data_IF_044198865811
#
_entry.id   IF_044198865811
#
_cell.length_a   1.000
_cell.length_b   1.000
_cell.length_c   1.000
_cell.angle_alpha   90.00
_cell.angle_beta   90.00
_cell.angle_gamma   90.00
#
_symmetry.space_group_name_H-M   'P 1'
#
loop_
_entity.id
_entity.type
_entity.pdbx_description
1 polymer ?
#
# COMPACT_ATOMS: atom_id res chain seq x y z
N UNK A 1 26.14 17.58 -25.64
CA UNK A 1 24.83 18.52 -25.92
C UNK A 1 24.17 18.00 -25.43
N UNK A 2 23.20 17.70 -24.35
CA UNK A 2 22.28 17.43 -23.77
C UNK A 2 21.33 18.33 -23.52
N UNK A 3 19.91 18.64 -24.70
CA UNK A 3 18.79 19.45 -24.42
C UNK A 3 18.43 18.56 -22.82
N UNK A 4 18.01 19.53 -22.36
CA UNK A 4 16.74 19.73 -20.85
C UNK A 4 15.62 20.21 -21.68
N UNK A 5 14.50 18.91 -21.52
CA UNK A 5 12.84 19.29 -21.76
C UNK A 5 12.55 19.93 -20.77
N UNK A 6 12.47 21.56 -20.47
CA UNK A 6 11.82 21.89 -19.29
C UNK A 6 10.28 21.62 -19.55
N UNK A 7 8.90 21.51 -19.08
CA UNK A 7 7.79 20.99 -19.27
C UNK A 7 7.11 22.32 -18.84
N UNK A 8 7.04 23.05 -19.44
CA UNK A 8 6.20 24.21 -18.95
C UNK A 8 4.53 23.39 -19.20
N UNK A 9 3.68 24.04 -17.44
CA UNK A 9 2.54 24.27 -18.00
C UNK A 9 1.81 25.22 -18.01
N UNK A 10 0.82 25.19 -18.89
CA UNK A 10 -0.26 26.74 -19.68
C UNK A 10 -1.24 26.17 -19.49
N UNK A 11 -2.02 26.78 -18.46
CA UNK A 11 -3.44 26.69 -17.86
C UNK A 11 -3.96 26.89 -19.16
N UNK A 12 -4.99 26.40 -20.24
CA UNK A 12 -5.94 26.61 -21.46
C UNK A 12 -7.13 26.35 -20.48
N UNK A 13 -8.45 27.48 -20.81
CA UNK A 13 -9.49 27.73 -20.17
C UNK A 13 -10.83 26.31 -21.28
N UNK A 14 -11.51 26.05 -20.77
CA UNK A 14 -12.06 25.05 -21.06
C UNK A 14 -14.01 25.72 -21.33
N UNK A 15 -14.23 26.22 -22.37
CA UNK A 15 -15.53 26.35 -22.78
C UNK A 15 -16.61 25.15 -22.42
N UNK A 16 -17.79 25.78 -22.58
CA UNK A 16 -18.96 25.56 -21.50
C UNK A 16 -19.64 25.01 -23.05
N UNK A 17 -20.00 24.02 -23.64
CA UNK A 17 -21.20 23.58 -24.62
C UNK A 17 -22.12 23.08 -23.92
N UNK A 18 -23.48 23.38 -23.69
CA UNK A 18 -24.66 22.97 -22.98
C UNK A 18 -25.46 21.55 -24.01
N UNK A 19 -25.62 20.47 -23.44
CA UNK A 19 -26.43 19.85 -24.15
C UNK A 19 -27.22 18.87 -23.02
N UNK A 20 -28.23 19.79 -22.68
CA UNK A 20 -29.65 19.06 -22.03
C UNK A 20 -30.22 17.83 -22.82
N UNK A 21 -30.36 16.48 -21.67
CA UNK A 21 -30.83 15.39 -22.39
C UNK A 21 -31.86 14.59 -21.23
N UNK A 22 -32.79 14.64 -21.48
CA UNK A 22 -34.14 13.97 -20.00
C UNK A 22 -34.17 12.56 -20.04
N UNK A 23 -33.77 12.53 -18.94
CA UNK A 23 -33.81 10.84 -18.22
C UNK A 23 -34.69 10.12 -17.51
N UNK A 24 -35.90 9.69 -18.13
CA UNK A 24 -37.10 8.90 -17.19
C UNK A 24 -36.41 8.17 -15.95
N UNK A 25 -36.92 8.71 -15.25
CA UNK A 25 -36.65 7.84 -13.83
C UNK A 25 -37.49 6.67 -13.87
N UNK A 26 -37.14 5.00 -13.73
CA UNK A 26 -38.16 4.10 -13.70
C UNK A 26 -37.44 3.35 -11.97
N UNK A 27 -38.77 3.96 -11.70
CA UNK A 27 -38.34 3.13 -10.04
C UNK A 27 -39.12 1.95 -9.73
N UNK A 28 -37.91 1.18 -9.76
CA UNK A 28 -38.21 -0.32 -8.91
C UNK A 28 -37.62 -0.59 -7.44
N UNK A 29 -38.69 -0.41 -6.46
CA UNK A 29 -38.23 -0.74 -5.18
C UNK A 29 -38.08 -2.11 -4.76
N UNK A 30 -36.67 -1.90 -4.25
CA UNK A 30 -36.35 -3.19 -3.38
C UNK A 30 -35.62 -2.76 -2.14
N UNK A 31 -35.90 -3.30 -0.97
CA UNK A 31 -35.66 -2.77 0.29
C UNK A 31 -34.49 -4.03 0.55
N UNK A 32 -33.48 -3.32 0.57
CA UNK A 32 -32.42 -3.37 1.21
C UNK A 32 -31.69 -2.83 1.91
N UNK A 33 -31.50 -3.49 3.44
CA UNK A 33 -31.47 -2.75 4.58
C UNK A 33 -29.81 -2.27 4.89
N UNK A 34 -30.05 -0.82 4.40
CA UNK A 34 -28.80 0.02 5.03
C UNK A 34 -28.45 -0.26 6.29
N UNK A 35 -26.88 -1.21 6.74
CA UNK A 35 -26.40 -0.68 7.35
C UNK A 35 -25.66 0.30 6.98
N UNK A 36 -25.79 1.49 8.18
CA UNK A 36 -25.12 2.46 8.26
C UNK A 36 -23.86 1.81 9.09
N UNK A 37 -22.87 2.44 8.48
CA UNK A 37 -21.91 2.01 9.27
C UNK A 37 -21.08 3.74 10.00
N UNK A 38 -22.14 4.01 11.21
CA UNK A 38 -21.24 5.06 11.54
C UNK A 38 -20.09 4.61 11.83
N UNK A 39 -19.72 6.84 11.75
CA UNK A 39 -17.99 6.43 11.64
C UNK A 39 -18.00 6.60 13.27
N UNK A 40 -17.67 5.65 13.75
CA UNK A 40 -16.81 5.89 14.96
C UNK A 40 -15.38 6.55 14.93
N UNK A 41 -15.03 7.20 16.17
CA UNK A 41 -14.01 7.69 15.56
C UNK A 41 -12.89 7.15 15.87
N UNK A 42 -11.96 6.13 14.46
CA UNK A 42 -11.02 5.26 14.68
C UNK A 42 -9.93 5.75 15.44
N UNK A 43 -9.38 6.22 16.50
CA UNK A 43 -8.46 6.38 17.15
C UNK A 43 -6.94 5.77 16.79
N UNK A 44 -6.50 5.98 15.37
CA UNK A 44 -5.36 5.81 14.40
C UNK A 44 -3.84 6.09 15.57
N UNK A 45 -3.60 4.72 16.31
CA UNK A 45 -2.14 4.60 17.05
C UNK A 45 -1.06 4.80 15.94
N UNK A 46 0.17 4.94 15.95
CA UNK A 46 1.54 4.94 15.03
C UNK A 46 1.98 3.79 15.63
N UNK A 47 2.62 3.16 14.83
CA UNK A 47 2.83 1.73 14.96
C UNK A 47 4.39 1.94 13.82
N UNK A 48 5.89 1.64 14.80
CA UNK A 48 7.03 1.64 13.69
C UNK A 48 7.12 3.03 13.24
N UNK A 49 7.09 4.19 13.35
CA UNK A 49 7.54 5.43 13.00
C UNK A 49 8.61 5.30 13.42
N UNK A 50 9.85 5.96 12.63
CA UNK A 50 11.22 6.57 12.99
C UNK A 50 11.58 7.68 13.54
N UNK A 51 12.91 7.16 14.09
CA UNK A 51 12.79 8.06 15.77
C UNK A 51 12.86 9.88 15.22
N UNK A 52 13.66 9.55 13.85
CA UNK A 52 13.87 10.51 13.24
C UNK A 52 12.53 11.67 12.70
N UNK A 53 11.29 11.13 13.03
CA UNK A 53 10.17 11.58 12.34
C UNK A 53 9.93 11.65 14.08
N UNK A 54 9.89 10.76 15.06
CA UNK A 54 9.17 11.05 16.37
C UNK A 54 9.85 11.86 17.16
N UNK A 55 11.15 12.50 16.72
CA UNK A 55 12.15 13.59 17.44
C UNK A 55 11.24 15.17 16.94
N UNK A 56 10.44 15.00 15.97
CA UNK A 56 9.58 16.18 15.50
C UNK A 56 8.36 16.03 15.80
N UNK A 57 8.12 15.06 16.61
CA UNK A 57 6.00 15.45 17.14
C UNK A 57 5.27 16.41 17.16
N UNK A 58 6.28 17.12 18.14
CA UNK A 58 5.84 18.67 18.98
C UNK A 58 5.83 19.18 17.46
N UNK A 59 6.60 19.51 16.75
CA UNK A 59 6.30 20.38 15.37
C UNK A 59 4.99 19.75 14.79
N UNK A 60 4.83 18.28 14.13
CA UNK A 60 3.70 17.98 13.40
C UNK A 60 3.04 18.57 14.50
N UNK A 61 2.63 18.43 15.97
CA UNK A 61 1.52 18.69 16.86
C UNK A 61 1.24 20.28 16.65
N UNK A 62 2.41 21.12 16.89
CA UNK A 62 1.91 22.49 16.41
C UNK A 62 1.24 22.64 15.28
N UNK A 63 2.04 22.12 14.41
CA UNK A 63 0.92 22.74 12.64
C UNK A 63 -0.36 21.84 12.50
N UNK A 64 -0.38 20.80 13.33
CA UNK A 64 -1.68 20.08 12.59
C UNK A 64 -3.00 20.86 13.87
N UNK A 65 -2.68 21.25 14.75
CA UNK A 65 -3.28 22.19 15.86
C UNK A 65 -3.50 23.62 14.74
N UNK A 66 -2.75 24.23 14.59
CA UNK A 66 -2.61 25.14 13.83
C UNK A 66 -3.89 25.48 12.76
N UNK A 67 -3.74 23.81 11.88
CA UNK A 67 -4.42 23.83 10.38
C UNK A 67 -5.60 22.94 10.45
N UNK A 68 -5.67 23.24 12.15
CA UNK A 68 -7.71 22.35 12.59
C UNK A 68 -7.13 20.51 12.41
N UNK A 69 -6.31 19.77 12.25
CA UNK A 69 -5.98 18.47 11.64
C UNK A 69 -5.22 17.91 12.93
N UNK A 70 -5.27 18.35 13.73
CA UNK A 70 -4.91 17.21 15.26
C UNK A 70 -5.20 15.84 15.33
N UNK A 71 -6.68 15.83 15.20
CA UNK A 71 -6.73 13.99 15.41
C UNK A 71 -6.50 12.80 13.97
N UNK A 72 -6.03 14.00 13.02
CA UNK A 72 -4.98 13.42 11.85
C UNK A 72 -4.30 13.16 12.06
N UNK A 73 -2.87 13.68 13.33
CA UNK A 73 -2.06 13.68 13.23
C UNK A 73 -1.20 11.82 13.46
N UNK A 74 -1.31 11.13 13.71
CA UNK A 74 -0.83 9.82 13.96
C UNK A 74 -1.47 9.28 12.15
N UNK A 75 -1.97 9.38 11.31
CA UNK A 75 -2.26 9.56 9.60
C UNK A 75 -0.91 10.18 9.07
N UNK A 76 -0.79 11.59 9.47
CA UNK A 76 0.17 12.24 8.90
C UNK A 76 1.59 11.88 9.17
N UNK A 77 1.58 11.80 10.41
CA UNK A 77 3.17 11.04 10.83
C UNK A 77 3.24 9.49 10.07
N UNK A 78 2.33 8.43 9.98
CA UNK A 78 2.42 7.71 8.73
C UNK A 78 2.32 8.03 7.47
N UNK A 79 2.15 9.05 7.43
CA UNK A 79 1.97 9.45 5.85
C UNK A 79 3.64 10.01 5.53
N UNK A 80 3.95 10.68 6.59
CA UNK A 80 5.53 10.89 6.38
C UNK A 80 6.90 9.98 6.75
N UNK A 81 6.13 9.13 7.08
CA UNK A 81 6.86 7.29 7.30
C UNK A 81 7.07 6.95 6.05
N UNK A 82 5.78 7.34 4.94
CA UNK A 82 5.90 6.48 3.94
C UNK A 82 6.34 7.05 2.82
N UNK A 83 6.09 9.02 2.50
CA UNK A 83 7.72 9.50 1.86
C UNK A 83 8.25 9.49 1.88
N UNK A 84 9.06 9.64 3.39
CA UNK A 84 10.32 9.83 3.52
C UNK A 84 11.23 8.64 4.82
N UNK A 85 10.87 8.36 5.02
CA UNK A 85 10.71 7.65 6.66
C UNK A 85 12.30 8.33 6.97
N UNK A 86 11.66 9.67 7.49
CA UNK A 86 12.86 10.74 8.00
C UNK A 86 14.42 11.15 7.31
N UNK A 87 14.24 10.70 6.02
CA UNK A 87 15.93 10.33 5.45
C UNK A 87 16.39 11.51 4.57
N UNK A 88 14.98 12.25 4.90
CA UNK A 88 15.76 13.61 3.85
C UNK A 88 15.41 14.65 4.22
N UNK A 89 15.56 16.02 4.34
CA UNK A 89 15.04 17.19 5.05
C UNK A 89 13.87 17.59 4.53
N UNK A 90 13.09 17.53 3.40
CA UNK A 90 12.00 17.41 2.80
C UNK A 90 10.93 15.93 3.47
N UNK A 91 11.02 16.40 4.70
CA UNK A 91 10.28 14.72 5.76
C UNK A 91 9.60 14.77 4.96
N UNK A 92 8.68 15.66 4.54
CA UNK A 92 6.93 15.38 3.68
C UNK A 92 7.18 15.12 2.57
N UNK A 93 8.12 15.31 1.73
CA UNK A 93 8.03 15.54 0.36
C UNK A 93 7.37 16.33 -0.18
N UNK A 94 7.20 17.58 -0.04
CA UNK A 94 6.06 18.98 0.25
C UNK A 94 6.33 19.76 -0.94
N UNK A 95 8.16 19.89 -1.27
CA UNK A 95 8.31 20.47 -2.16
C UNK A 95 7.46 20.98 -3.09
N UNK A 96 7.11 20.16 -4.11
CA UNK A 96 6.00 19.69 -5.30
C UNK A 96 4.89 20.45 -4.62
N UNK A 97 4.29 20.38 -3.93
CA UNK A 97 2.91 21.27 -3.23
C UNK A 97 2.99 22.94 -3.57
N UNK A 98 4.39 23.11 -3.20
CA UNK A 98 4.69 24.84 -3.17
C UNK A 98 5.16 24.97 -4.63
N UNK A 99 5.29 24.65 -5.88
CA UNK A 99 5.93 24.75 -7.10
C UNK A 99 7.39 24.11 -7.31
N UNK A 100 8.15 24.26 -5.98
CA UNK A 100 9.41 23.63 -5.61
C UNK A 100 9.84 22.04 -6.70
N UNK A 101 10.93 22.37 -6.73
CA UNK A 101 11.63 20.49 -7.67
C UNK A 101 11.42 19.82 -6.24
N UNK A 102 11.21 18.47 -6.25
CA UNK A 102 11.26 17.73 -5.66
C UNK A 102 12.70 17.45 -4.38
N UNK A 103 12.45 17.60 -3.24
CA UNK A 103 13.29 17.41 -2.20
C UNK A 103 14.08 19.11 -2.54
N UNK A 104 13.53 20.23 -2.49
CA UNK A 104 14.15 21.37 -2.26
C UNK A 104 14.18 22.11 -1.11
N UNK A 105 13.38 21.48 -0.35
CA UNK A 105 12.93 21.77 1.10
C UNK A 105 14.17 21.56 1.72
N UNK A 106 14.83 22.24 2.37
CA UNK A 106 15.77 22.01 3.33
C UNK A 106 16.28 22.00 4.90
N UNK A 107 14.43 22.50 5.46
CA UNK A 107 13.80 22.63 6.72
C UNK A 107 13.15 21.75 7.12
N UNK A 108 13.56 20.71 7.64
CA UNK A 108 12.21 19.87 8.16
C UNK A 108 11.28 20.78 9.28
N UNK A 109 11.17 21.51 9.84
CA UNK A 109 9.93 22.13 10.10
C UNK A 109 9.17 22.64 9.07
N UNK A 110 9.95 23.51 8.45
CA UNK A 110 9.00 24.11 7.06
C UNK A 110 8.85 23.05 6.19
N UNK A 111 9.17 22.03 6.02
CA UNK A 111 8.47 20.82 5.32
C UNK A 111 7.31 20.16 5.74
N UNK A 112 7.64 20.23 7.04
CA UNK A 112 6.27 20.01 8.25
C UNK A 112 5.14 21.32 7.46
N UNK A 113 5.30 22.02 8.54
CA UNK A 113 4.36 23.21 8.19
C UNK A 113 3.77 23.30 6.46
N UNK A 114 5.05 22.69 5.43
CA UNK A 114 4.19 22.88 3.61
C UNK A 114 3.25 21.76 4.02
N UNK A 115 3.93 20.65 3.97
CA UNK A 115 3.08 19.04 3.84
C UNK A 115 1.72 18.93 4.66
N UNK A 116 1.75 19.44 6.20
CA UNK A 116 0.31 19.37 6.77
C UNK A 116 -0.72 20.30 6.23
N UNK A 117 -0.18 21.94 5.90
CA UNK A 117 -0.72 22.86 5.05
C UNK A 117 -1.75 22.08 3.65
N UNK A 118 -0.56 21.44 3.01
CA UNK A 118 -1.17 20.49 1.85
C UNK A 118 -1.96 19.33 2.04
N UNK A 119 -1.76 18.62 3.05
CA UNK A 119 -2.85 17.62 3.94
C UNK A 119 -3.95 18.09 3.80
N UNK A 120 -4.11 19.28 4.88
CA UNK A 120 -5.26 19.84 5.54
C UNK A 120 -5.87 20.68 4.03
N UNK A 121 -5.59 20.89 3.07
CA UNK A 121 -6.50 21.17 1.67
C UNK A 121 -6.87 20.20 1.10
N UNK A 122 -6.13 18.92 0.70
CA UNK A 122 -6.52 17.51 0.25
C UNK A 122 -7.69 17.23 0.87
N UNK A 123 -7.29 17.00 2.40
CA UNK A 123 -8.41 16.92 3.15
C UNK A 123 -9.31 16.88 3.20
N UNK A 124 -9.58 18.27 3.17
CA UNK A 124 -10.87 19.44 3.22
C UNK A 124 -11.32 19.05 1.49
N UNK A 125 -11.25 19.00 0.58
CA UNK A 125 -11.52 18.64 -0.58
C UNK A 125 -11.88 17.52 -0.56
N UNK A 126 -10.98 16.43 -0.09
CA UNK A 126 -12.08 15.03 0.22
C UNK A 126 -13.64 14.32 0.97
N UNK A 127 -13.78 15.81 1.93
CA UNK A 127 -15.18 16.29 2.50
C UNK A 127 -14.58 14.94 3.72
N UNK A 128 -13.24 14.68 4.13
CA UNK A 128 -12.89 14.46 5.27
C UNK A 128 -12.82 12.85 5.74
N UNK A 129 -12.67 12.26 4.27
CA UNK A 129 -12.12 11.12 3.91
C UNK A 129 -10.72 10.98 3.65
N UNK A 130 -10.25 10.22 4.55
CA UNK A 130 -8.76 9.54 5.11
C UNK A 130 -7.88 9.11 4.22
N UNK A 131 -8.97 7.93 3.41
CA UNK A 131 -8.52 7.21 2.09
C UNK A 131 -8.12 8.14 0.80
N UNK A 132 -9.24 8.24 0.23
CA UNK A 132 -8.97 9.69 -0.64
C UNK A 132 -8.08 10.53 -0.15
N UNK A 133 -8.00 11.25 0.19
CA UNK A 133 -6.49 12.00 1.38
C UNK A 133 -5.64 11.70 0.44
N UNK A 134 -5.35 10.17 1.24
CA UNK A 134 -3.90 10.02 1.17
C UNK A 134 -3.57 9.53 -0.54
N UNK A 135 -4.66 8.74 -0.68
CA UNK A 135 -4.09 8.26 -2.46
C UNK A 135 -4.30 9.27 -3.15
N UNK A 136 -5.10 11.00 -2.47
CA UNK A 136 -4.49 11.93 -3.60
C UNK A 136 -3.52 12.62 -3.14
N UNK A 137 -3.19 12.54 -2.43
CA UNK A 137 -1.50 13.24 -2.09
C UNK A 137 -0.71 12.47 -2.54
N UNK A 138 -0.31 11.43 -2.75
CA UNK A 138 0.14 10.97 -4.26
C UNK A 138 -0.08 10.89 -5.62
N UNK A 139 -1.45 11.05 -5.75
CA UNK A 139 -2.13 11.46 -7.42
C UNK A 139 -1.78 12.42 -7.74
N UNK A 140 -1.97 13.53 -6.49
CA UNK A 140 -2.55 15.06 -6.50
C UNK A 140 -4.00 15.20 -6.78
N UNK A 141 -4.38 16.30 -6.53
CA UNK A 141 -5.69 16.63 -6.24
C UNK A 141 -6.87 16.18 -7.60
N UNK A 142 -6.65 15.98 -8.77
CA UNK A 142 -7.11 15.20 -9.63
C UNK A 142 -7.81 14.00 -9.39
N UNK A 143 -7.19 12.96 -8.40
CA UNK A 143 -7.90 12.27 -8.12
C UNK A 143 -9.47 12.24 -7.39
N UNK A 144 -9.30 13.38 -6.79
CA UNK A 144 -10.66 13.49 -5.95
C UNK A 144 -11.95 13.77 -7.10
N UNK A 145 -11.58 14.45 -8.21
CA UNK A 145 -12.25 14.86 -9.09
C UNK A 145 -12.70 14.14 -10.26
N UNK A 146 -12.46 12.96 -9.84
CA UNK A 146 -11.98 11.37 -10.51
C UNK A 146 -12.89 10.22 -9.99
N UNK A 147 -13.12 10.50 -8.51
CA UNK A 147 -13.82 9.44 -7.41
C UNK A 147 -15.27 10.29 -7.36
N UNK A 148 -15.03 11.30 -7.34
CA UNK A 148 -16.60 12.08 -7.03
C UNK A 148 -17.83 11.97 -8.58
N UNK A 149 -16.89 11.83 -9.73
CA UNK A 149 -17.49 10.93 -10.87
C UNK A 149 -17.81 10.05 -10.39
N UNK A 150 -17.38 9.09 -9.95
CA UNK A 150 -17.81 7.27 -9.52
C UNK A 150 -18.28 7.20 -8.16
N UNK A 151 -19.10 7.82 -7.98
CA UNK A 151 -19.77 7.99 -6.80
C UNK A 151 -19.53 8.20 -5.38
N UNK A 152 -18.05 8.78 -5.71
CA UNK A 152 -17.88 10.00 -4.13
C UNK A 152 -17.21 9.70 -2.86
N UNK A 153 -16.73 7.93 -3.36
CA UNK A 153 -16.28 7.05 -2.21
C UNK A 153 -15.12 6.18 -2.80
N UNK A 154 -13.91 6.34 -2.27
CA UNK A 154 -12.82 5.80 -2.07
C UNK A 154 -13.15 4.53 -2.30
N UNK A 155 -12.17 3.37 -3.71
CA UNK A 155 -11.94 2.55 -3.46
C UNK A 155 -10.66 1.99 -4.41
N UNK A 156 -10.05 0.72 -4.16
CA UNK A 156 -8.79 0.78 -4.49
C UNK A 156 -9.00 0.27 -5.82
N UNK A 157 -10.15 -0.26 -6.28
CA UNK A 157 -10.38 -0.23 -8.11
C UNK A 157 -10.11 1.30 -8.64
N UNK A 158 -10.87 1.94 -8.22
CA UNK A 158 -10.55 3.22 -8.43
C UNK A 158 -9.38 4.15 -8.39
N UNK A 159 -8.60 3.63 -7.49
CA UNK A 159 -6.81 3.89 -7.73
C UNK A 159 -6.14 3.35 -8.99
N UNK A 160 -6.42 1.89 -8.55
CA UNK A 160 -5.91 1.57 -10.01
C UNK A 160 -6.41 1.72 -11.25
N UNK A 161 -7.64 1.77 -11.63
CA UNK A 161 -8.23 2.67 -12.54
C UNK A 161 -7.61 4.23 -13.54
N UNK A 162 -7.78 4.79 -12.21
CA UNK A 162 -7.21 5.92 -12.31
C UNK A 162 -5.51 6.39 -12.65
N UNK A 163 -4.67 5.40 -11.85
CA UNK A 163 -3.48 5.36 -12.32
C UNK A 163 -3.18 4.47 -13.71
N UNK A 164 -3.85 3.44 -13.87
CA UNK A 164 -3.52 3.28 -15.95
C UNK A 164 -4.38 3.90 -16.99
N UNK A 165 -5.37 5.16 -16.59
CA UNK A 165 -5.29 5.90 -17.30
C UNK A 165 -4.85 7.26 -17.36
N UNK A 166 -3.97 7.57 -16.22
CA UNK A 166 -3.00 8.85 -16.14
C UNK A 166 -1.73 7.89 -16.75
N UNK A 167 -1.33 6.79 -16.82
CA UNK A 167 0.07 5.97 -17.47
C UNK A 167 -0.56 6.15 -18.56
N UNK A 168 -1.36 5.90 -19.37
CA UNK A 168 -1.67 5.41 -20.76
C UNK A 168 -1.68 6.75 -21.26
N UNK A 169 -1.96 7.89 -20.06
CA UNK A 169 -1.95 9.15 -20.99
C UNK A 169 -1.27 10.31 -20.94
N UNK A 170 0.06 9.96 -20.24
CA UNK A 170 1.53 10.37 -20.01
C UNK A 170 2.90 9.56 -21.17
N UNK A 171 2.06 8.12 -21.91
CA UNK A 171 2.56 7.04 -22.43
C UNK A 171 4.10 6.82 -20.95
N UNK A 172 3.36 6.49 -19.89
CA UNK A 172 4.30 5.98 -19.05
C UNK A 172 3.92 4.89 -18.61
N UNK A 173 4.76 3.82 -18.33
CA UNK A 173 4.56 2.48 -17.51
C UNK A 173 3.50 2.03 -16.50
N UNK A 174 3.71 3.14 -15.89
CA UNK A 174 2.83 3.42 -14.28
C UNK A 174 2.75 4.92 -13.51
N UNK A 175 1.71 5.21 -12.77
CA UNK A 175 1.29 6.89 -12.23
C UNK A 175 1.70 6.27 -10.91
N UNK A 176 1.90 6.56 -10.12
CA UNK A 176 2.30 6.54 -8.89
C UNK A 176 1.65 5.19 -8.44
N UNK A 177 1.35 5.48 -6.98
CA UNK A 177 0.77 4.44 -6.50
C UNK A 177 0.11 4.05 -5.98
N UNK A 178 -0.58 2.85 -6.29
CA UNK A 178 -2.13 2.64 -6.39
C UNK A 178 -2.09 1.75 -5.09
N UNK A 179 -1.43 1.76 -4.31
CA UNK A 179 -1.26 1.14 -2.99
C UNK A 179 -1.01 1.87 -2.09
N UNK A 180 -1.19 2.99 -1.89
CA UNK A 180 -0.66 4.19 -1.30
C UNK A 180 -0.84 4.28 0.09
N UNK A 181 -2.13 3.84 0.12
CA UNK A 181 -3.41 4.22 1.43
C UNK A 181 -2.69 2.83 2.24
N UNK A 182 -2.58 1.72 1.72
CA UNK A 182 -2.25 0.13 2.62
C UNK A 182 -0.81 0.45 3.13
N UNK A 183 0.05 1.18 1.98
CA UNK A 183 1.67 1.89 2.57
C UNK A 183 1.84 2.63 3.64
N UNK A 184 0.61 3.77 3.61
CA UNK A 184 0.84 4.74 4.81
C UNK A 184 -0.10 3.95 5.79
N UNK A 185 -1.23 2.86 6.80
CA UNK A 185 -1.67 2.19 6.77
C UNK A 185 -0.84 1.45 7.74
N UNK A 186 0.10 0.77 7.33
CA UNK A 186 1.20 -0.14 7.61
C UNK A 186 1.97 0.26 9.07
N UNK A 187 1.61 1.76 8.56
CA UNK A 187 2.68 2.43 10.09
C UNK A 187 1.51 2.84 11.16
N UNK A 188 0.29 2.71 10.65
CA UNK A 188 -0.96 2.57 12.11
C UNK A 188 -0.77 1.41 12.87
N UNK A 189 -1.51 1.48 14.44
CA UNK A 189 -1.75 0.28 15.02
C UNK A 189 -3.23 -0.29 14.22
N UNK A 190 -3.58 -1.13 13.82
CA UNK A 190 -4.96 -1.50 13.29
C UNK A 190 -4.90 -1.04 11.97
N UNK A 191 -4.33 0.28 10.93
CA UNK A 191 -4.23 0.38 9.99
C UNK A 191 -3.03 -0.13 9.06
N UNK A 192 -3.28 -1.06 8.85
CA UNK A 192 -3.03 -2.31 7.66
C UNK A 192 -3.22 -3.39 8.41
N UNK A 193 -3.96 -3.79 9.30
CA UNK A 193 -4.14 -5.19 9.93
C UNK A 193 -5.32 -5.83 8.82
N UNK A 194 -4.16 -6.69 7.86
CA UNK A 194 -4.98 -7.76 7.31
C UNK A 194 -6.24 -7.98 7.57
N UNK A 195 -7.08 -7.61 6.87
CA UNK A 195 -8.54 -7.54 7.60
C UNK A 195 -8.54 -9.26 8.23
N UNK A 196 -9.50 -9.54 9.31
CA UNK A 196 -9.39 -10.97 9.54
C UNK A 196 -9.70 -11.74 8.50
N UNK A 197 -9.49 -12.49 7.59
CA UNK A 197 -9.43 -13.42 6.78
C UNK A 197 -10.49 -14.78 7.25
N UNK A 198 -12.00 -14.61 7.30
CA UNK A 198 -12.51 -15.78 8.03
C UNK A 198 -11.61 -17.08 7.40
N UNK A 199 -11.30 -17.70 8.29
CA UNK A 199 -10.45 -19.23 8.09
C UNK A 199 -9.14 -19.22 7.96
N UNK A 200 -8.42 -18.24 8.60
CA UNK A 200 -7.14 -17.69 8.06
C UNK A 200 -6.51 -18.85 8.97
N UNK A 201 -5.29 -18.90 9.08
CA UNK A 201 -3.77 -19.68 10.48
C UNK A 201 -4.05 -18.60 11.13
N UNK A 202 -3.76 -19.56 12.56
CA UNK A 202 -3.53 -18.36 13.47
C UNK A 202 -2.49 -17.23 13.43
N UNK A 203 -2.27 -16.32 13.56
CA UNK A 203 -0.72 -15.52 13.55
C UNK A 203 -1.01 -14.87 11.98
N UNK A 204 -1.62 -14.96 10.99
CA UNK A 204 -1.70 -14.79 9.94
C UNK A 204 -1.60 -13.55 9.97
N UNK A 205 -2.35 -12.35 10.87
CA UNK A 205 -2.48 -10.76 10.66
C UNK A 205 -1.24 -10.55 10.99
N UNK A 206 -0.66 -11.17 11.92
CA UNK A 206 1.26 -10.97 12.38
C UNK A 206 1.59 -10.85 11.29
N UNK A 207 1.80 -12.10 10.52
CA UNK A 207 2.94 -12.37 9.38
C UNK A 207 2.86 -11.63 8.24
N UNK A 208 1.36 -11.23 8.46
CA UNK A 208 1.38 -10.50 7.30
C UNK A 208 1.59 -8.72 7.52
N UNK A 209 1.35 -8.13 8.74
CA UNK A 209 1.39 -7.02 8.96
C UNK A 209 3.20 -6.78 9.56
N UNK A 210 4.18 -7.89 9.50
CA UNK A 210 5.21 -8.00 9.03
C UNK A 210 5.55 -7.62 7.88
N UNK A 211 5.58 -8.81 6.76
CA UNK A 211 5.63 -9.21 5.68
C UNK A 211 5.57 -7.64 4.64
N UNK A 212 4.56 -7.62 4.63
CA UNK A 212 3.86 -6.12 4.07
C UNK A 212 4.68 -4.68 4.41
N UNK A 213 6.15 -4.61 5.10
CA UNK A 213 6.82 -3.40 5.79
C UNK A 213 7.76 -3.68 4.57
N UNK A 214 7.71 -4.40 3.92
CA UNK A 214 8.83 -5.15 2.34
C UNK A 214 8.23 -4.72 1.26
N UNK A 215 6.85 -4.43 1.03
CA UNK A 215 6.38 -4.50 0.07
C UNK A 215 7.67 -3.64 -1.03
N UNK A 216 7.71 -3.92 -2.45
CA UNK A 216 8.13 -3.05 -3.32
C UNK A 216 9.75 -3.02 -2.95
N UNK A 217 10.61 -3.81 -1.81
CA UNK A 217 11.85 -4.17 -1.81
C UNK A 217 11.90 -4.65 -2.66
N UNK A 218 13.39 -4.56 -3.16
CA UNK A 218 14.27 -5.61 -4.52
C UNK A 218 14.44 -6.87 -3.97
N UNK A 219 14.45 -7.94 -4.33
CA UNK A 219 14.61 -8.65 -4.02
C UNK A 219 16.10 -9.39 -4.11
N UNK A 220 16.62 -9.61 -3.27
CA UNK A 220 18.03 -10.45 -2.42
C UNK A 220 18.58 -11.52 -2.45
N UNK A 221 19.15 -12.33 -3.35
CA UNK A 221 19.47 -13.62 -2.92
C UNK A 221 20.35 -13.89 -1.83
N UNK A 222 19.99 -14.98 -0.88
CA UNK A 222 20.17 -15.49 0.22
C UNK A 222 19.88 -14.50 1.82
N UNK A 223 19.57 -13.21 1.06
CA UNK A 223 18.87 -12.38 1.48
C UNK A 223 17.85 -12.62 3.12
N UNK A 224 17.38 -12.54 4.39
CA UNK A 224 16.61 -12.86 5.23
C UNK A 224 16.74 -11.73 6.56
N UNK A 225 16.65 -10.89 6.00
CA UNK A 225 16.85 -9.90 7.11
C UNK A 225 16.29 -8.46 6.73
N UNK A 226 15.94 -7.45 7.34
CA UNK A 226 15.72 -6.16 6.80
C UNK A 226 16.78 -5.49 6.27
N UNK A 227 17.93 -5.78 6.91
CA UNK A 227 19.65 -5.43 6.76
C UNK A 227 19.94 -5.90 5.20
N UNK A 228 19.52 -6.74 5.20
CA UNK A 228 20.20 -7.74 4.04
C UNK A 228 19.23 -8.01 2.99
N UNK A 229 18.16 -7.36 2.62
CA UNK A 229 17.20 -7.83 1.52
C UNK A 229 16.02 -9.04 1.93
N UNK A 230 15.29 -9.71 1.19
CA UNK A 230 15.04 -10.46 1.14
C UNK A 230 14.96 -11.99 0.11
N UNK A 231 15.56 -12.79 0.08
CA UNK A 231 15.01 -13.71 -0.98
C UNK A 231 13.42 -14.55 -0.55
N UNK A 232 13.06 -15.47 -1.17
CA UNK A 232 12.01 -15.85 -1.19
C UNK A 232 11.36 -16.74 0.34
N UNK A 233 11.98 -17.50 0.34
CA UNK A 233 11.93 -18.37 1.76
C UNK A 233 12.30 -17.24 3.05
N UNK A 234 13.64 -16.36 2.95
CA UNK A 234 13.98 -15.33 3.60
C UNK A 234 12.95 -14.60 4.25
N UNK A 235 12.00 -13.77 3.97
CA UNK A 235 11.04 -13.31 3.24
C UNK A 235 9.76 -13.89 4.63
N UNK A 236 9.59 -15.06 4.18
CA UNK A 236 8.66 -16.18 4.72
C UNK A 236 9.16 -16.36 6.38
N UNK A 237 10.37 -16.66 6.09
CA UNK A 237 11.45 -16.86 7.48
C UNK A 237 11.20 -15.86 8.62
N UNK A 238 11.16 -14.52 8.15
CA UNK A 238 11.21 -13.81 8.93
C UNK A 238 9.82 -13.47 9.40
N UNK A 239 8.95 -13.00 8.36
CA UNK A 239 7.59 -12.68 9.21
C UNK A 239 6.88 -13.87 10.24
N UNK A 240 7.37 -15.07 9.52
CA UNK A 240 6.97 -16.00 10.89
C UNK A 240 7.36 -16.03 11.97
N UNK A 241 8.70 -16.02 11.76
CA UNK A 241 9.37 -15.91 13.27
C UNK A 241 8.81 -14.41 13.97
N UNK A 242 8.40 -13.37 13.63
CA UNK A 242 7.80 -11.98 13.93
C UNK A 242 6.44 -12.62 14.93
N UNK A 243 5.78 -13.24 14.27
CA UNK A 243 4.62 -14.13 14.54
C UNK A 243 5.16 -15.30 15.68
N UNK A 244 5.76 -15.09 16.17
CA UNK A 244 6.21 -16.52 16.90
C UNK A 244 6.54 -18.04 16.60
N UNK A 245 6.48 -17.77 15.29
CA UNK A 245 6.76 -19.33 14.97
C UNK A 245 8.04 -19.24 13.81
N UNK A 246 8.73 -20.37 14.03
CA UNK A 246 10.51 -20.60 13.57
C UNK A 246 9.84 -21.83 12.34
N UNK A 247 10.54 -21.04 11.40
CA UNK A 247 10.64 -21.92 10.10
C UNK A 247 12.04 -22.07 9.59
N UNK A 248 12.21 -23.30 8.84
CA UNK A 248 13.82 -23.39 8.34
C UNK A 248 14.57 -22.27 7.25
N UNK A 249 15.38 -21.96 7.11
CA UNK A 249 15.93 -20.84 6.10
C UNK A 249 15.80 -21.13 5.14
N UNK A 250 15.54 -22.69 4.16
CA UNK A 250 15.67 -22.55 2.61
C UNK A 250 14.41 -23.11 1.98
N UNK A 251 13.42 -22.67 1.49
CA UNK A 251 12.11 -22.98 0.70
C UNK A 251 11.96 -24.55 0.80
N UNK A 252 12.87 -25.67 0.40
CA UNK A 252 12.85 -26.93 0.66
C UNK A 252 12.70 -27.25 1.50
N UNK A 253 13.51 -26.69 2.68
CA UNK A 253 13.39 -27.22 4.45
C UNK A 253 11.72 -26.43 4.64
N UNK A 254 11.53 -26.04 4.17
CA UNK A 254 9.99 -25.04 4.74
C UNK A 254 9.20 -25.96 4.00
N UNK A 255 9.34 -26.47 3.00
CA UNK A 255 8.28 -27.35 2.35
C UNK A 255 8.14 -28.85 3.12
N UNK A 256 9.28 -29.57 3.83
CA UNK A 256 9.64 -30.19 4.56
C UNK A 256 8.54 -30.25 6.06
N UNK A 257 8.98 -28.75 5.95
CA UNK A 257 8.39 -29.18 7.61
C UNK A 257 6.96 -28.31 8.16
N UNK A 258 6.37 -28.83 6.30
CA UNK A 258 5.07 -28.44 5.95
C UNK A 258 3.64 -29.10 6.34
N UNK A 259 2.53 -29.77 6.62
CA UNK A 259 1.57 -30.69 6.07
C UNK A 259 1.15 -30.53 4.81
N UNK A 260 1.54 -31.18 3.67
CA UNK A 260 0.52 -30.87 2.43
C UNK A 260 -0.56 -30.65 2.53
N UNK A 261 -1.19 -30.00 1.41
CA UNK A 261 -2.57 -29.72 1.78
C UNK A 261 -3.42 -29.39 0.35
N UNK A 262 -4.64 -29.67 -0.02
CA UNK A 262 -5.31 -29.72 -0.87
C UNK A 262 -5.85 -28.08 -1.31
N UNK A 263 -5.31 -27.55 -2.55
CA UNK A 263 -5.87 -25.75 -2.95
C UNK A 263 -6.75 -25.44 -2.33
N UNK A 264 -8.07 -26.41 -2.23
CA UNK A 264 -9.15 -26.01 -1.72
C UNK A 264 -9.21 -25.80 -0.46
N UNK A 265 -8.09 -26.77 0.51
CA UNK A 265 -8.21 -26.55 1.74
C UNK A 265 -7.43 -25.31 2.23
N UNK A 266 -6.48 -24.72 1.15
CA UNK A 266 -5.89 -23.80 1.61
C UNK A 266 -6.28 -22.53 2.59
N UNK A 267 -5.81 -22.24 3.12
CA UNK A 267 -6.69 -20.45 3.24
C UNK A 267 -4.94 -19.98 4.08
N UNK A 268 -5.51 -18.23 3.92
CA UNK A 268 -4.48 -17.02 4.57
C UNK A 268 -3.45 -18.07 5.17
N UNK A 269 -2.48 -17.67 4.91
CA UNK A 269 -1.28 -17.88 5.92
C UNK A 269 -0.65 -19.22 5.67
N UNK A 270 -1.55 -20.34 4.57
CA UNK A 270 -0.65 -21.23 4.75
C UNK A 270 0.50 -21.07 3.88
N UNK A 271 1.48 -21.97 3.25
CA UNK A 271 2.45 -21.59 2.37
C UNK A 271 2.05 -22.20 1.07
N UNK A 272 3.08 -21.48 -0.02
CA UNK A 272 2.49 -22.24 -1.43
C UNK A 272 3.87 -22.19 -2.03
N UNK A 273 4.11 -23.41 -2.86
CA UNK A 273 5.54 -24.20 -2.78
C UNK A 273 5.67 -24.66 -4.45
N UNK A 274 6.64 -23.64 -5.39
CA UNK A 274 7.14 -24.17 -6.71
C UNK A 274 7.79 -24.77 -7.14
N UNK A 275 8.66 -25.44 -7.86
CA UNK A 275 9.75 -26.12 -8.71
C UNK A 275 9.92 -25.53 -10.37
N UNK A 276 11.15 -25.42 -10.38
CA UNK A 276 12.02 -24.72 -11.72
C UNK A 276 11.83 -23.62 -11.54
N UNK A 277 11.52 -22.77 -10.79
CA UNK A 277 12.11 -21.32 -10.94
C UNK A 277 13.07 -21.08 -11.11
N UNK A 278 14.03 -21.50 -10.40
CA UNK A 278 15.74 -21.80 -10.85
C UNK A 278 15.83 -23.09 -10.78
N UNK A 279 17.58 -23.26 -11.36
CA UNK A 279 18.34 -24.76 -11.14
C UNK A 279 18.57 -24.74 -9.82
N UNK A 280 18.14 -26.06 -9.28
CA UNK A 280 18.22 -26.49 -8.12
C UNK A 280 17.58 -27.64 -7.34
N UNK A 281 17.19 -27.45 -6.20
CA UNK A 281 16.39 -28.17 -5.42
C UNK A 281 14.99 -28.58 -6.31
N UNK A 282 14.08 -29.69 -5.64
CA UNK A 282 12.93 -30.05 -6.40
C UNK A 282 12.13 -28.61 -5.78
N UNK A 283 11.99 -28.05 -4.41
CA UNK A 283 11.39 -26.71 -4.25
C UNK A 283 12.13 -25.84 -4.19
N UNK A 284 12.07 -25.36 -5.27
CA UNK A 284 13.16 -23.60 -5.49
C UNK A 284 12.24 -22.52 -5.01
N UNK A 285 10.96 -22.15 -4.89
CA UNK A 285 10.41 -21.06 -4.23
C UNK A 285 9.20 -21.17 -3.34
N UNK A 286 8.80 -20.23 -2.67
CA UNK A 286 7.73 -20.25 -1.62
C UNK A 286 7.57 -18.94 -1.92
N UNK A 287 5.61 -18.80 -1.06
CA UNK A 287 5.14 -17.56 -0.59
C UNK A 287 4.08 -17.76 0.51
N UNK A 288 3.95 -16.65 0.95
CA UNK A 288 2.70 -16.82 2.13
C UNK A 288 1.18 -16.37 1.29
N UNK A 289 0.40 -18.06 1.20
CA UNK A 289 -0.98 -17.41 0.67
C UNK A 289 -1.71 -16.65 0.92
N UNK A 290 -2.22 -15.71 0.48
CA UNK A 290 -3.35 -15.28 1.35
C UNK A 290 -4.78 -14.87 0.64
N UNK A 291 -5.02 -16.19 0.15
CA UNK A 291 -6.58 -16.31 0.00
C UNK A 291 -6.71 -15.73 -1.58
N UNK A 292 -7.70 -16.11 -2.10
CA UNK A 292 -8.17 -16.16 -3.56
C UNK A 292 -7.75 -16.10 -4.37
N UNK A 293 -6.72 -17.51 -4.29
CA UNK A 293 -5.67 -17.22 -5.68
C UNK A 293 -4.18 -16.38 -5.79
N UNK A 294 -4.12 -16.18 -4.70
CA UNK A 294 -3.02 -14.74 -4.62
C UNK A 294 -2.12 -15.45 -3.68
N UNK A 295 -0.54 -15.29 -3.52
CA UNK A 295 0.75 -15.20 -2.84
C UNK A 295 1.24 -13.90 -2.28
N UNK A 296 1.52 -13.67 -1.82
CA UNK A 296 2.71 -12.70 -0.56
C UNK A 296 3.90 -13.29 -1.13
N UNK A 297 5.18 -12.66 -1.89
CA UNK A 297 6.31 -13.32 -1.97
C UNK A 297 7.23 -11.90 -2.62
N UNK A 298 8.81 -12.64 -2.46
CA UNK A 298 10.05 -12.22 -2.78
C UNK A 298 10.17 -12.89 -4.55
N UNK A 299 10.39 -12.26 -5.13
CA UNK A 299 10.91 -12.78 -6.43
C UNK A 299 11.87 -11.51 -7.05
N UNK A 300 12.05 -11.75 -8.53
CA UNK A 300 12.74 -10.83 -9.42
C UNK A 300 12.39 -9.55 -10.03
N UNK A 301 10.90 -9.38 -9.29
CA UNK A 301 10.07 -8.24 -9.78
C UNK A 301 10.31 -7.46 -8.00
N UNK A 302 10.74 -8.15 -6.98
CA UNK A 302 10.73 -7.86 -5.67
C UNK A 302 9.75 -7.91 -4.98
N UNK A 303 9.53 -7.67 -3.91
CA UNK A 303 8.20 -8.24 -2.39
C UNK A 303 7.18 -7.72 -3.38
N UNK A 304 6.12 -8.53 -3.54
CA UNK A 304 4.80 -8.31 -4.06
C UNK A 304 3.88 -9.29 -4.03
N UNK A 305 2.34 -9.02 -3.74
CA UNK A 305 1.57 -9.68 -4.66
C UNK A 305 1.76 -10.69 -5.73
N UNK A 306 1.42 -11.81 -5.83
CA UNK A 306 1.36 -12.90 -7.72
C UNK A 306 0.34 -13.57 -7.45
N UNK A 307 0.09 -13.64 -8.50
CA UNK A 307 -1.63 -14.27 -9.04
C UNK A 307 -0.92 -15.84 -9.28
N UNK A 308 -2.13 -16.81 -8.62
CA UNK A 308 -1.59 -18.12 -8.74
C UNK A 308 -2.75 -18.71 -9.69
N UNK A 309 -3.62 -18.24 -10.48
CA UNK A 309 -4.71 -19.08 -11.40
C UNK A 309 -4.40 -19.29 -12.51
N UNK A 310 -3.37 -18.59 -13.11
CA UNK A 310 -3.07 -18.62 -14.41
C UNK A 310 -1.28 -18.29 -14.46
N UNK A 311 -0.64 -18.75 -15.88
CA UNK A 311 0.35 -17.91 -16.01
C UNK A 311 1.46 -18.67 -15.17
N UNK A 312 2.94 -18.23 -15.08
CA UNK A 312 4.33 -18.52 -14.47
C UNK A 312 4.12 -19.48 -13.45
N UNK A 313 3.28 -18.66 -12.40
CA UNK A 313 2.99 -18.93 -10.80
C UNK A 313 2.40 -20.71 -10.87
N UNK A 314 1.22 -20.17 -11.56
CA UNK A 314 -0.04 -21.39 -11.84
C UNK A 314 1.10 -23.12 -12.52
N UNK A 315 2.11 -22.26 -13.60
CA UNK A 315 2.65 -23.66 -13.85
C UNK A 315 3.73 -24.25 -13.52
N UNK A 316 4.20 -23.58 -12.15
CA UNK A 316 5.25 -24.06 -11.30
C UNK A 316 5.33 -24.54 -9.92
N UNK A 317 3.85 -23.91 -10.01
CA UNK A 317 3.23 -24.82 -8.47
C UNK A 317 2.69 -26.16 -8.65
N UNK A 318 3.71 -26.69 -6.94
CA UNK A 318 3.78 -28.25 -6.18
C UNK A 318 2.69 -28.07 -5.52
N UNK A 319 2.52 -27.58 -4.15
CA UNK A 319 1.50 -27.77 -3.50
C UNK A 319 1.17 -26.60 -2.64
N UNK A 320 0.26 -26.83 -1.76
CA UNK A 320 0.39 -25.86 -0.58
C UNK A 320 0.58 -26.43 0.82
N UNK A 321 0.97 -26.03 1.31
CA UNK A 321 1.28 -26.31 2.69
C UNK A 321 1.43 -25.84 4.08
N UNK A 322 0.59 -26.45 4.86
CA UNK A 322 0.32 -26.25 6.30
C UNK A 322 1.38 -26.40 7.45
N UNK A 323 1.64 -25.13 8.14
CA UNK A 323 2.70 -25.03 9.57
C UNK A 323 1.81 -26.31 10.56
N UNK A 324 2.58 -28.01 10.69
CA UNK A 324 2.98 -28.99 11.64
C UNK A 324 3.13 -27.92 12.98
N UNK A 325 2.25 -27.94 13.69
CA UNK A 325 1.83 -27.40 15.08
C UNK A 325 2.40 -28.57 16.46
#
# INVERSE_FOLDING_TARGET
MKKLLTAFFSSLPIIFFGGMLLVVVLIFGGSNQNQEIEGGDEEFVTNGIAPEIERLRHVFEKYARKEGVYDQLNIIMALTMQESGGRYLDIMQSSESIGLPPNTITDPEYSIQVGIKHFTAVFKKAGGDVRLTLQSYNYGGGFIDFVKKRGGKYTKALALEFSRFQALKLGWRSYGDPNYVDHVFRYLKGGGSVKPVNGAIEGYEAIMNEALKYEGNPYQWAGSTPKTGFDCSGLVQWAYRKAGISLPRTAQEQYGATKKIAESEAVAGDLVFFTGTYQGKFITHVGIYVGEGRMFNSNDSGVQYSQLKKGYWRDHLVSFGRIKR
#
